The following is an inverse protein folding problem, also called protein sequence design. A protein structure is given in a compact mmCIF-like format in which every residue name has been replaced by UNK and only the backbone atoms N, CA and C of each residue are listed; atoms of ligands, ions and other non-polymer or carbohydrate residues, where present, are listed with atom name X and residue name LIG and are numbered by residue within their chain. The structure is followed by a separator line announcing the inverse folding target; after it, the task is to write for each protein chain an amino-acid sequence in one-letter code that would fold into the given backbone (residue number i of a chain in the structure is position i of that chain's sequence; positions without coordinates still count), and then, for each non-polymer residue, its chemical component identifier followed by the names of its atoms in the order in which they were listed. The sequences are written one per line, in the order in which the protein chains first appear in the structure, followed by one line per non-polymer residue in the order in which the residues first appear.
data_IF_744828906926
#
_entry.id   IF_744828906926
#
_cell.length_a   1.000
_cell.length_b   1.000
_cell.length_c   1.000
_cell.angle_alpha   90.00
_cell.angle_beta   90.00
_cell.angle_gamma   90.00
#
_symmetry.space_group_name_H-M   'P 1'
#
loop_
_entity.id
_entity.type
_entity.pdbx_description
1 polymer ?
#
# COMPACT_ATOMS: atom_id res chain seq x y z
N UNK A 1 12.15 -14.78 -10.91
CA UNK A 1 12.29 -12.81 -10.65
C UNK A 1 12.22 -12.75 -9.54
N UNK A 2 12.52 -11.88 -8.94
CA UNK A 2 12.69 -11.43 -7.55
C UNK A 2 12.05 -9.60 -7.30
N UNK A 3 10.84 -9.86 -6.07
CA UNK A 3 9.94 -8.73 -5.64
C UNK A 3 10.73 -8.14 -4.43
N UNK A 4 10.58 -6.85 -3.79
CA UNK A 4 10.48 -6.37 -2.85
C UNK A 4 9.64 -5.67 -2.27
N UNK A 5 9.16 -6.07 -1.68
CA UNK A 5 7.65 -5.44 -0.77
C UNK A 5 8.13 -4.18 0.02
N UNK A 6 7.64 -2.90 -0.16
CA UNK A 6 7.65 -1.33 0.57
C UNK A 6 6.65 -1.47 1.19
N UNK A 7 6.49 -2.10 2.37
CA UNK A 7 4.82 -1.36 3.32
C UNK A 7 5.21 -0.04 4.00
N UNK A 8 4.25 0.97 3.55
CA UNK A 8 4.12 2.33 3.96
C UNK A 8 2.97 2.15 4.97
N UNK A 9 4.35 2.38 6.14
CA UNK A 9 3.34 2.48 7.87
C UNK A 9 3.99 4.01 8.36
N UNK A 10 4.97 4.90 7.69
CA UNK A 10 4.30 6.04 8.10
C UNK A 10 3.68 7.41 8.57
N UNK A 11 2.35 7.08 8.10
CA UNK A 11 1.25 7.72 8.02
C UNK A 11 0.75 8.58 9.53
N UNK A 12 0.05 9.95 9.20
CA UNK A 12 -0.22 10.33 10.39
C UNK A 12 -1.45 9.43 11.52
N UNK A 13 -1.96 9.06 10.57
CA UNK A 13 -3.34 8.41 11.44
C UNK A 13 -4.52 9.26 11.42
N UNK A 14 -4.60 10.97 10.91
CA UNK A 14 -4.77 11.94 11.60
C UNK A 14 -6.80 11.69 11.42
N UNK A 15 -7.25 10.62 10.63
CA UNK A 15 -8.59 10.54 10.75
C UNK A 15 -8.87 9.16 11.70
N UNK A 16 -8.52 8.93 12.06
CA UNK A 16 -8.30 7.75 13.12
C UNK A 16 -9.18 8.04 14.26
N UNK A 17 -9.16 9.08 14.63
CA UNK A 17 -9.12 10.00 16.19
C UNK A 17 -7.94 9.76 17.26
N UNK A 18 -8.14 10.31 18.43
CA UNK A 18 -6.77 10.35 19.66
C UNK A 18 -6.82 8.69 19.73
N UNK A 19 -6.30 7.95 19.56
CA UNK A 19 -5.77 6.48 20.00
C UNK A 19 -4.19 6.74 20.33
N UNK A 20 -3.36 6.20 21.42
CA UNK A 20 -2.17 5.98 21.79
C UNK A 20 -1.23 5.53 20.69
N UNK A 21 -1.63 4.58 19.71
CA UNK A 21 -0.84 4.01 18.84
C UNK A 21 -1.76 4.22 17.43
N UNK A 22 -0.46 4.52 16.45
CA UNK A 22 -1.11 4.43 14.57
C UNK A 22 -1.55 3.45 14.51
N UNK A 23 -2.68 3.84 13.66
CA UNK A 23 -3.54 2.59 12.71
C UNK A 23 -2.95 1.00 12.48
N UNK A 24 -1.94 1.28 11.76
CA UNK A 24 -1.53 -0.01 10.90
C UNK A 24 -0.40 -0.87 12.45
N UNK A 25 -0.49 0.11 13.46
CA UNK A 25 0.08 -1.09 14.71
C UNK A 25 -0.88 -1.71 16.02
N UNK A 26 -2.34 -1.01 15.90
CA UNK A 26 -3.39 -1.73 16.69
C UNK A 26 -3.23 -3.00 16.33
N UNK A 27 -3.43 -3.77 17.55
CA UNK A 27 -3.98 -5.33 17.24
C UNK A 27 -5.93 -5.56 17.03
N UNK A 28 -5.71 -6.40 15.27
CA UNK A 28 -6.67 -6.41 14.87
C UNK A 28 -7.12 -8.15 15.16
N UNK A 29 -7.59 -8.45 15.50
CA UNK A 29 -7.91 -10.42 15.53
C UNK A 29 -6.81 -10.54 16.52
N UNK A 30 -5.63 -10.39 17.46
CA UNK A 30 -4.90 -11.03 17.76
C UNK A 30 -2.94 -11.16 16.80
N UNK A 31 -3.60 -9.98 15.86
CA UNK A 31 -1.98 -9.83 15.36
C UNK A 31 -2.00 -8.09 15.02
N UNK A 32 -1.01 -7.73 14.60
CA UNK A 32 -0.88 -5.94 14.09
C UNK A 32 -1.65 -5.88 12.89
N UNK A 33 -2.56 -4.64 12.74
CA UNK A 33 -2.74 -4.66 11.20
C UNK A 33 -1.61 -4.44 10.20
N UNK A 34 -0.49 -3.87 10.14
CA UNK A 34 0.48 -3.68 9.43
C UNK A 34 1.37 -5.39 8.88
N UNK A 35 1.24 -6.24 9.89
CA UNK A 35 2.10 -7.27 10.31
C UNK A 35 0.45 -8.38 9.23
N UNK A 36 -0.52 -8.07 9.01
CA UNK A 36 -1.99 -8.98 8.46
C UNK A 36 -1.55 -8.54 6.98
N UNK A 37 -1.26 -7.16 7.01
CA UNK A 37 -0.94 -6.35 5.78
C UNK A 37 0.43 -7.06 4.97
N UNK A 38 1.45 -7.17 5.50
CA UNK A 38 2.36 -8.33 5.41
C UNK A 38 2.19 -9.52 4.25
N UNK A 39 1.16 -10.41 5.79
CA UNK A 39 1.31 -11.61 5.52
C UNK A 39 0.94 -12.42 4.23
N UNK A 40 0.12 -11.63 3.51
CA UNK A 40 0.04 -12.56 1.93
C UNK A 40 1.67 -12.53 0.94
N UNK A 41 2.23 -11.78 1.63
CA UNK A 41 3.24 -11.14 1.00
C UNK A 41 4.43 -12.42 0.92
N UNK A 42 4.20 -13.12 2.10
CA UNK A 42 5.39 -13.79 3.06
C UNK A 42 5.17 -15.64 2.63
N UNK A 43 4.49 -15.66 2.10
CA UNK A 43 3.76 -16.85 1.52
C UNK A 43 3.95 -17.06 -0.18
N UNK A 44 4.74 -15.61 -1.23
CA UNK A 44 5.06 -15.77 -2.11
C UNK A 44 6.83 -16.00 -2.25
N UNK A 45 7.12 -16.75 -3.11
CA UNK A 45 8.67 -17.24 -3.27
C UNK A 45 9.47 -16.33 -3.69
N UNK A 46 9.02 -15.71 -4.93
CA UNK A 46 9.52 -14.58 -5.31
C UNK A 46 9.73 -13.59 -4.25
N UNK A 47 9.20 -13.05 -3.48
CA UNK A 47 10.03 -11.90 -2.76
C UNK A 47 10.87 -12.32 -1.69
N UNK A 48 12.12 -11.31 -1.93
CA UNK A 48 13.44 -11.86 -1.74
C UNK A 48 13.56 -10.56 -0.65
N UNK A 49 13.17 -9.75 -0.52
CA UNK A 49 13.07 -8.20 0.49
C UNK A 49 11.79 -7.75 0.95
N UNK A 50 11.56 -7.13 2.36
CA UNK A 50 10.53 -6.59 2.73
C UNK A 50 11.35 -5.22 3.42
N UNK A 51 10.90 -4.41 3.12
CA UNK A 51 11.08 -3.36 3.46
C UNK A 51 9.62 -2.39 4.10
N UNK A 52 9.78 -1.89 5.31
CA UNK A 52 8.53 -1.41 5.99
C UNK A 52 9.39 0.16 6.45
N UNK A 53 8.32 1.65 6.22
CA UNK A 53 8.58 2.63 6.72
C UNK A 53 7.68 2.96 7.80
N UNK A 54 8.12 3.34 8.66
CA UNK A 54 7.92 3.95 10.07
C UNK A 54 8.21 5.37 10.16
N UNK A 55 7.78 6.30 11.27
CA UNK A 55 7.98 7.70 11.30
C UNK A 55 9.21 7.71 11.77
N UNK A 56 10.41 8.77 11.87
CA UNK A 56 11.58 8.65 12.36
C UNK A 56 11.59 8.63 13.50
N UNK A 57 10.41 9.14 14.33
CA UNK A 57 10.08 8.93 16.23
C UNK A 57 10.25 7.87 16.64
N UNK A 58 9.72 6.60 15.56
CA UNK A 58 8.65 5.83 15.87
C UNK A 58 9.73 4.65 15.92
N UNK A 59 10.88 4.22 14.96
CA UNK A 59 11.81 3.66 14.65
C UNK A 59 12.42 2.63 15.43
N UNK A 60 13.03 2.89 16.81
CA UNK A 60 13.32 2.11 17.80
C UNK A 60 12.50 1.42 18.84
N UNK A 61 11.36 2.27 18.85
CA UNK A 61 10.03 1.82 19.27
C UNK A 61 9.39 0.64 18.56
N UNK A 62 9.10 0.89 17.64
CA UNK A 62 9.09 -0.07 16.37
C UNK A 62 9.70 -1.44 16.51
N UNK A 63 11.04 -1.45 16.50
CA UNK A 63 11.85 -2.23 16.49
C UNK A 63 12.08 -3.09 17.86
N UNK A 64 11.88 -2.35 18.58
CA UNK A 64 11.70 -3.00 19.95
C UNK A 64 10.22 -4.03 20.24
N UNK A 65 9.31 -3.16 20.09
CA UNK A 65 7.88 -3.68 20.20
C UNK A 65 7.43 -4.82 19.52
N UNK A 66 8.23 -4.74 18.15
CA UNK A 66 7.96 -5.80 17.04
C UNK A 66 8.75 -6.61 16.95
N UNK A 67 9.99 -6.70 17.24
CA UNK A 67 11.34 -7.51 17.67
C UNK A 67 11.05 -8.74 16.96
N UNK A 68 10.60 -9.71 17.34
CA UNK A 68 9.89 -11.42 16.59
C UNK A 68 9.48 -11.43 14.99
N UNK A 69 8.60 -10.57 14.62
CA UNK A 69 8.31 -10.75 13.38
C UNK A 69 9.37 -9.51 12.75
N UNK A 70 9.95 -8.66 13.49
CA UNK A 70 11.07 -7.80 12.19
C UNK A 70 12.32 -8.82 12.18
N UNK A 71 12.62 -9.76 12.83
CA UNK A 71 14.13 -10.12 13.00
C UNK A 71 13.59 -11.89 12.02
N UNK A 72 12.35 -12.50 12.58
CA UNK A 72 11.76 -13.65 11.72
C UNK A 72 11.64 -13.55 10.26
N UNK A 73 11.26 -12.43 9.90
CA UNK A 73 11.33 -12.12 8.47
C UNK A 73 12.38 -11.25 7.72
N UNK A 74 13.25 -10.62 8.85
CA UNK A 74 14.60 -9.96 7.82
C UNK A 74 14.05 -8.82 7.34
N UNK A 75 12.88 -8.25 8.21
CA UNK A 75 12.17 -6.73 7.51
C UNK A 75 12.89 -5.53 7.42
N UNK A 76 13.56 -4.84 6.73
CA UNK A 76 14.28 -3.73 7.12
C UNK A 76 13.13 -2.79 7.23
N UNK A 77 13.90 -1.86 8.44
CA UNK A 77 12.37 -0.79 9.17
C UNK A 77 13.69 0.48 8.54
N UNK A 78 12.80 1.32 7.64
CA UNK A 78 13.12 2.42 7.14
C UNK A 78 12.75 3.68 7.37
N UNK A 79 13.39 4.70 7.97
CA UNK A 79 12.93 5.93 8.74
C UNK A 79 12.12 6.78 7.15
N UNK A 80 10.77 6.99 7.71
CA UNK A 80 9.63 7.67 6.70
C UNK A 80 10.51 9.21 6.66
N UNK A 81 9.98 9.72 5.42
CA UNK A 81 10.21 11.31 5.67
C UNK A 81 8.55 12.35 5.74
N UNK A 82 9.02 13.64 5.37
CA UNK A 82 7.46 14.38 5.79
C UNK A 82 6.33 13.94 4.84
N UNK A 83 6.63 13.16 4.28
CA UNK A 83 4.88 12.75 3.21
C UNK A 83 4.81 11.39 3.13
N UNK A 84 4.12 10.39 2.30
CA UNK A 84 3.46 9.24 2.20
C UNK A 84 4.98 9.25 0.90
N UNK A 85 4.81 10.21 -0.30
CA UNK A 85 6.23 9.81 -0.84
C UNK A 85 7.61 9.96 -0.85
N UNK A 86 8.11 10.64 -0.02
CA UNK A 86 8.97 10.87 0.96
C UNK A 86 9.27 9.72 1.69
N UNK A 87 8.96 8.60 2.37
CA UNK A 87 8.70 7.36 3.09
C UNK A 87 8.52 6.79 1.81
N UNK A 88 8.49 6.05 0.98
CA UNK A 88 8.04 5.20 -0.20
C UNK A 88 10.05 5.69 -0.99
N UNK A 89 9.83 6.98 -1.35
CA UNK A 89 11.35 7.10 -1.73
C UNK A 89 12.58 6.68 -0.70
N UNK A 90 12.46 7.04 0.24
CA UNK A 90 13.59 6.46 0.88
C UNK A 90 13.71 4.91 1.57
N UNK A 91 12.54 4.21 1.35
CA UNK A 91 12.93 2.76 1.17
C UNK A 91 13.27 2.41 -0.52
N UNK A 92 12.84 2.94 -1.18
CA UNK A 92 13.16 3.04 -2.65
C UNK A 92 14.91 2.91 -2.75
N UNK A 93 15.28 4.21 -1.86
CA UNK A 93 16.80 4.00 -2.08
C UNK A 93 17.66 2.82 -1.43
N UNK A 94 16.84 2.44 -0.64
CA UNK A 94 17.36 0.98 0.67
C UNK A 94 16.80 -0.45 -0.56
N UNK A 95 16.48 -0.63 -1.26
CA UNK A 95 15.89 -1.66 -2.20
C UNK A 95 16.99 -2.06 -3.02
N UNK A 96 17.61 -3.56 -3.01
CA UNK A 96 18.55 -4.11 -3.72
C UNK A 96 18.88 -3.81 -5.05
N UNK A 97 19.92 -3.56 -5.26
CA UNK A 97 19.85 -3.35 -7.52
C UNK A 97 19.58 -4.86 -7.69
N UNK A 98 19.79 -6.01 -7.21
CA UNK A 98 19.27 -7.48 -7.86
C UNK A 98 17.46 -7.43 -8.04
N UNK A 99 16.63 -7.16 -7.08
CA UNK A 99 15.39 -6.49 -7.51
C UNK A 99 14.41 -6.16 -8.25
N UNK A 100 14.40 -6.97 -9.30
CA UNK A 100 13.75 -6.49 -10.80
C UNK A 100 12.33 -6.47 -10.78
N UNK A 101 11.43 -6.03 -9.40
CA UNK A 101 10.19 -5.51 -9.19
C UNK A 101 9.50 -5.08 -7.94
N UNK A 102 9.10 -3.89 -7.78
CA UNK A 102 8.77 -3.38 -6.46
C UNK A 102 7.34 -3.40 -6.04
N UNK A 103 7.04 -3.48 -5.24
CA UNK A 103 5.41 -3.81 -4.96
C UNK A 103 5.43 -2.91 -3.41
N UNK A 104 4.25 -1.68 -4.22
CA UNK A 104 4.44 -0.72 -2.64
C UNK A 104 3.06 -1.07 -2.08
N UNK A 105 2.55 -1.49 -0.93
CA UNK A 105 1.80 -1.70 -0.17
C UNK A 105 1.43 -0.85 0.93
N UNK A 106 -0.03 -0.53 1.58
CA UNK A 106 -0.45 0.25 2.54
C UNK A 106 -0.33 -0.52 3.70
N UNK A 107 0.59 -0.48 4.86
CA UNK A 107 0.21 -0.91 5.87
C UNK A 107 -1.45 -1.10 6.79
N UNK A 108 -2.26 -0.08 6.16
CA UNK A 108 -3.43 -0.34 6.75
C UNK A 108 -4.77 -1.19 5.54
N UNK A 109 -4.05 -2.04 5.02
CA UNK A 109 -5.17 -2.93 3.94
C UNK A 109 -4.69 -4.32 4.46
N UNK A 110 -5.08 -4.65 5.64
CA UNK A 110 -4.74 -5.78 6.42
C UNK A 110 -5.68 -7.09 6.08
N UNK A 111 -7.07 -7.27 4.78
CA UNK A 111 -7.55 -7.74 4.46
C UNK A 111 -7.13 -8.36 3.01
N UNK A 112 -6.41 -8.02 2.71
CA UNK A 112 -5.11 -8.43 1.26
C UNK A 112 -5.47 -10.14 1.37
N UNK A 113 -5.31 -10.49 0.14
CA UNK A 113 -4.87 -11.92 0.30
C UNK A 113 -4.10 -12.44 -0.49
N UNK A 114 -3.37 -13.94 -0.30
CA UNK A 114 -1.88 -14.24 -1.54
C UNK A 114 -2.53 -14.16 -2.83
N UNK A 115 -3.59 -14.34 -2.95
CA UNK A 115 -4.46 -14.52 -4.54
C UNK A 115 -4.13 -13.27 -5.26
N UNK A 116 -4.67 -12.20 -4.62
CA UNK A 116 -4.28 -10.93 -5.19
C UNK A 116 -3.29 -10.32 -5.34
N UNK A 117 -2.33 -10.76 -4.30
CA UNK A 117 -0.77 -10.36 -4.74
C UNK A 117 -0.30 -11.73 -6.07
N UNK A 118 -0.70 -12.73 -5.95
CA UNK A 118 -0.17 -13.69 -7.18
C UNK A 118 -0.39 -13.01 -8.43
N UNK A 119 -1.60 -12.54 -9.03
CA UNK A 119 -2.73 -12.02 -9.67
C UNK A 119 -1.94 -10.37 -10.32
N UNK A 120 -1.65 -9.75 -8.87
CA UNK A 120 -0.96 -8.53 -9.37
C UNK A 120 0.59 -8.71 -9.89
N UNK A 121 1.41 -9.72 -9.23
CA UNK A 121 2.66 -10.06 -9.54
C UNK A 121 2.37 -10.57 -11.21
N UNK A 122 1.49 -11.60 -11.34
CA UNK A 122 1.45 -11.94 -12.80
C UNK A 122 1.29 -10.90 -13.97
N UNK A 123 0.48 -10.02 -13.50
CA UNK A 123 0.25 -8.74 -14.27
C UNK A 123 1.30 -8.03 -14.79
N UNK A 124 1.99 -7.66 -13.41
CA UNK A 124 3.31 -6.42 -13.41
C UNK A 124 4.48 -7.52 -14.08
N UNK A 125 4.36 -8.54 -14.28
CA UNK A 125 5.77 -9.76 -15.09
C UNK A 125 5.31 -9.01 -16.55
N UNK A 126 4.58 -9.32 -16.62
CA UNK A 126 3.75 -9.07 -18.75
C UNK A 126 3.92 -7.82 -18.76
N UNK A 127 3.45 -7.08 -17.65
CA UNK A 127 2.83 -5.26 -18.18
C UNK A 127 4.07 -4.15 -18.01
N UNK A 128 4.72 -4.50 -17.36
CA UNK A 128 5.74 -4.06 -16.36
C UNK A 128 4.91 -3.25 -14.95
N UNK A 129 4.16 -2.57 -15.38
CA UNK A 129 3.12 -2.05 -13.84
C UNK A 129 1.47 -2.73 -14.15
N UNK A 130 1.44 -2.62 -12.54
CA UNK A 130 -0.20 -3.28 -12.77
C UNK A 130 -0.67 -2.71 -10.93
N UNK A 131 -1.64 -2.73 -10.78
CA UNK A 131 -2.66 -2.77 -9.41
C UNK A 131 -4.03 -3.08 -9.02
N UNK A 132 -4.20 -3.41 -8.07
CA UNK A 132 -5.79 -3.85 -7.84
C UNK A 132 -6.45 -2.91 -7.84
N UNK A 133 -7.22 -2.56 -7.90
CA UNK A 133 -8.68 -2.04 -8.16
C UNK A 133 -9.93 -2.55 -8.21
N UNK A 134 -11.35 -1.71 -7.64
CA UNK A 134 -12.49 -2.34 -8.11
C UNK A 134 -13.58 -1.44 -8.54
N UNK A 135 -14.57 -1.94 -8.84
CA UNK A 135 -15.34 -0.59 -9.47
C UNK A 135 -16.08 0.00 -9.24
N UNK A 136 -16.42 1.05 -9.12
CA UNK A 136 -17.09 2.51 -8.46
C UNK A 136 -18.30 1.71 -8.43
N UNK A 137 -19.74 1.50 -7.89
CA UNK A 137 -20.60 1.01 -7.61
C UNK A 137 -21.31 2.37 -7.62
N UNK A 138 -21.12 2.81 -6.62
CA UNK A 138 -22.20 4.17 -5.80
C UNK A 138 -22.05 5.09 -7.00
N UNK A 139 -23.61 5.90 -6.44
CA UNK A 139 -23.36 7.46 -7.88
C UNK A 139 -22.37 8.33 -7.39
N UNK A 140 -21.69 9.10 -8.42
CA UNK A 140 -20.69 9.64 -7.68
C UNK A 140 -21.17 11.24 -7.90
N UNK A 141 -21.03 12.07 -7.25
CA UNK A 141 -21.11 13.54 -7.02
C UNK A 141 -20.75 14.26 -7.12
N UNK A 142 -20.01 15.45 -7.95
CA UNK A 142 -19.10 16.31 -7.86
C UNK A 142 -19.79 17.77 -6.72
N UNK A 143 -19.33 17.76 -5.78
CA UNK A 143 -19.94 18.81 -4.74
C UNK A 143 -18.43 19.95 -4.80
N UNK A 144 -19.14 21.05 -4.64
CA UNK A 144 -18.63 22.17 -4.91
C UNK A 144 -19.62 23.20 -3.35
N UNK A 145 -18.43 23.51 -2.07
CA UNK A 145 -18.99 24.21 -1.02
C UNK A 145 -20.62 23.98 -0.25
N UNK A 146 -20.68 22.50 -0.53
CA UNK A 146 -21.32 22.05 0.03
C UNK A 146 -23.25 21.37 -1.06
N UNK A 147 -23.11 21.71 -2.33
CA UNK A 147 -23.63 21.64 -2.94
C UNK A 147 -23.16 20.82 -3.73
N UNK A 148 -24.56 20.21 -5.21
CA UNK A 148 -23.96 18.88 -6.17
C UNK A 148 -23.88 20.19 -7.05
N UNK A 149 -22.79 19.89 -8.09
CA UNK A 149 -22.45 20.51 -9.34
C UNK A 149 -22.59 19.76 -10.45
N UNK A 150 -22.34 18.55 -10.36
CA UNK A 150 -22.42 17.41 -11.25
C UNK A 150 -22.60 16.14 -10.74
N UNK A 151 -23.23 15.00 -11.38
CA UNK A 151 -23.52 13.75 -11.43
C UNK A 151 -21.98 12.60 -12.01
N UNK A 152 -21.44 12.53 -11.92
CA UNK A 152 -20.02 12.23 -12.52
C UNK A 152 -20.07 10.53 -12.82
N UNK A 153 -20.31 10.43 -14.77
CA UNK A 153 -20.72 9.08 -14.69
C UNK A 153 -19.45 7.82 -14.16
N UNK A 154 -20.16 6.99 -13.79
CA UNK A 154 -19.06 5.70 -12.88
C UNK A 154 -18.55 4.90 -13.37
N UNK A 155 -18.90 4.47 -15.13
CA UNK A 155 -18.72 3.75 -16.16
C UNK A 155 -17.14 4.16 -16.47
N UNK A 156 -16.11 3.17 -16.29
CA UNK A 156 -14.82 2.94 -16.35
C UNK A 156 -13.99 3.84 -15.19
N UNK A 157 -14.87 4.22 -13.97
CA UNK A 157 -14.61 4.25 -12.86
C UNK A 157 -13.59 3.21 -11.80
N UNK A 158 -12.66 3.32 -11.74
CA UNK A 158 -12.34 2.09 -10.60
C UNK A 158 -11.64 3.26 -8.65
N UNK A 159 -11.66 2.36 -7.76
CA UNK A 159 -11.04 2.77 -6.91
C UNK A 159 -9.74 2.14 -6.63
N UNK A 160 -9.02 2.05 -7.30
CA UNK A 160 -6.94 2.31 -6.71
C UNK A 160 -7.22 1.86 -5.49
N UNK A 161 -6.40 0.19 -5.31
CA UNK A 161 -5.66 -0.17 -4.03
C UNK A 161 -4.52 -0.68 -4.46
N UNK A 162 -3.84 -1.25 -3.56
CA UNK A 162 -2.59 -1.54 -3.35
C UNK A 162 -2.57 -3.01 -2.72
N UNK A 163 -1.51 -3.93 -3.23
CA UNK A 163 0.21 -3.68 -3.67
C UNK A 163 0.11 -2.96 -5.27
N UNK A 164 0.43 -1.54 -5.35
CA UNK A 164 1.10 -0.95 -6.37
C UNK A 164 2.38 -1.72 -7.03
N UNK A 165 2.45 -2.85 -8.19
CA UNK A 165 3.65 -3.57 -8.42
C UNK A 165 4.04 -2.84 -9.36
N UNK A 166 5.39 -2.69 -9.80
CA UNK A 166 6.08 -2.21 -10.79
C UNK A 166 8.07 -3.20 -11.32
N UNK A 167 8.30 -2.89 -12.43
CA UNK A 167 9.35 -3.03 -12.80
C UNK A 167 10.15 -1.92 -12.25
N UNK A 168 10.79 -2.37 -11.86
CA UNK A 168 12.49 -1.30 -10.48
C UNK A 168 12.35 -0.41 -11.89
N UNK A 169 12.88 -0.18 -12.78
CA UNK A 169 13.16 0.47 -13.78
C UNK A 169 12.22 1.79 -14.07
N UNK A 170 11.48 1.33 -14.14
CA UNK A 170 9.87 2.02 -13.99
C UNK A 170 9.99 2.77 -13.40
N UNK A 171 9.37 2.35 -12.37
CA UNK A 171 9.25 3.20 -10.99
C UNK A 171 10.43 3.98 -10.38
N UNK A 172 11.49 4.12 -10.35
CA UNK A 172 12.85 4.26 -10.35
C UNK A 172 12.37 5.75 -11.25
N UNK A 173 12.35 5.51 -12.72
CA UNK A 173 12.64 6.54 -13.27
C UNK A 173 11.27 7.44 -13.41
N UNK A 174 10.07 6.89 -12.39
CA UNK A 174 8.69 7.72 -12.43
C UNK A 174 9.04 8.73 -11.15
N UNK A 175 9.71 8.35 -10.01
CA UNK A 175 9.96 9.18 -9.06
C UNK A 175 11.03 10.04 -9.63
N UNK A 176 12.18 9.52 -10.40
CA UNK A 176 13.69 10.79 -10.72
C UNK A 176 12.76 12.02 -11.61
N UNK A 177 11.43 11.57 -12.48
CA UNK A 177 10.52 12.44 -13.10
C UNK A 177 9.59 13.63 -12.32
N UNK A 178 9.78 12.87 -11.15
CA UNK A 178 8.18 13.86 -10.37
C UNK A 178 8.18 14.71 -10.50
N UNK A 179 9.25 16.09 -10.17
CA UNK A 179 9.62 17.29 -9.79
C UNK A 179 8.47 17.99 -9.03
N UNK A 180 8.20 17.59 -7.77
CA UNK A 180 7.55 18.18 -6.46
C UNK A 180 6.37 17.62 -7.06
N UNK A 181 5.58 17.12 -7.99
CA UNK A 181 4.22 16.65 -8.42
C UNK A 181 3.72 16.01 -6.95
N UNK A 182 2.45 16.44 -6.84
CA UNK A 182 1.99 15.90 -5.45
C UNK A 182 0.81 14.86 -5.86
N UNK A 183 1.57 13.90 -6.22
CA UNK A 183 0.46 12.41 -6.83
C UNK A 183 -0.13 11.63 -5.54
N UNK A 184 -0.84 11.16 -5.62
CA UNK A 184 -1.83 10.35 -5.02
C UNK A 184 -1.19 8.82 -4.33
N UNK A 185 -0.72 8.70 -5.40
CA UNK A 185 -0.01 7.42 -5.38
C UNK A 185 1.18 6.85 -6.36
N UNK A 186 1.68 5.58 -6.52
CA UNK A 186 2.62 4.88 -7.26
C UNK A 186 2.46 5.09 -8.65
N UNK A 187 0.93 4.45 -9.07
CA UNK A 187 0.62 4.57 -10.14
C UNK A 187 0.35 5.96 -11.18
N UNK A 188 0.09 6.79 -10.10
CA UNK A 188 -0.14 8.07 -10.80
C UNK A 188 1.22 8.93 -11.27
N UNK A 189 2.10 8.31 -10.56
CA UNK A 189 3.59 8.80 -11.00
C UNK A 189 3.56 8.36 -12.26
N UNK A 190 3.95 6.47 -12.51
CA UNK A 190 3.57 6.21 -13.32
C UNK A 190 3.39 6.19 -14.69
N UNK A 191 2.19 6.44 -14.30
CA UNK A 191 0.83 7.49 -15.60
C UNK A 191 1.88 8.31 -16.47
N UNK A 192 2.37 9.19 -15.70
CA UNK A 192 2.85 10.76 -15.71
C UNK A 192 3.95 10.62 -16.51
N UNK A 193 4.95 9.36 -16.07
CA UNK A 193 5.82 9.31 -16.71
C UNK A 193 5.35 8.65 -18.16
N UNK A 194 4.82 8.54 -18.28
CA UNK A 194 4.07 7.78 -19.67
C UNK A 194 4.18 6.16 -20.34
N UNK A 195 4.21 5.81 -18.67
CA UNK A 195 4.22 4.23 -18.78
C UNK A 195 2.91 3.57 -18.32
N UNK A 196 2.41 2.66 -19.20
CA UNK A 196 0.33 2.47 -18.97
C UNK A 196 0.69 1.65 -17.70
N UNK A 197 -0.06 1.50 -16.97
CA UNK A 197 -0.54 0.85 -15.65
C UNK A 197 -1.54 0.07 -15.69
N UNK A 198 -1.44 -1.75 -16.03
CA UNK A 198 -2.27 -2.54 -15.92
C UNK A 198 -3.64 -2.53 -14.94
N UNK A 199 -4.28 -2.61 -14.94
CA UNK A 199 -5.88 -2.77 -13.87
C UNK A 199 -5.85 -4.72 -13.80
N UNK A 200 -5.64 -5.20 -12.35
CA UNK A 200 -6.64 -6.13 -11.51
C UNK A 200 -7.95 -5.97 -11.05
N UNK A 201 -8.92 -6.60 -11.50
CA UNK A 201 -9.93 -6.87 -10.84
C UNK A 201 -9.39 -7.10 -9.44
N UNK A 202 -9.96 -6.36 -8.39
CA UNK A 202 -10.01 -7.02 -7.11
C UNK A 202 -11.18 -6.87 -6.10
N UNK A 203 -11.42 -7.67 -5.33
CA UNK A 203 -12.62 -7.45 -4.14
C UNK A 203 -12.59 -5.92 -3.43
N UNK A 204 -13.66 -5.55 -3.26
CA UNK A 204 -13.70 -4.60 -2.19
C UNK A 204 -13.38 -4.91 -0.72
N UNK A 205 -13.48 -6.01 -0.75
CA UNK A 205 -13.15 -6.29 0.73
C UNK A 205 -11.49 -6.08 0.83
N UNK A 206 -10.28 -5.61 -0.02
CA UNK A 206 -9.18 -4.88 0.37
C UNK A 206 -9.45 -3.50 0.59
N UNK A 207 -9.54 -3.42 1.65
CA UNK A 207 -10.26 -2.37 2.45
C UNK A 207 -8.65 -1.34 3.01
N UNK A 208 -8.81 -0.14 2.57
CA UNK A 208 -7.83 0.66 3.41
C UNK A 208 -8.40 1.38 5.08
N UNK A 209 -7.84 0.28 6.42
CA UNK A 209 -8.81 1.03 7.30
C UNK A 209 -8.06 3.03 7.65
N UNK A 210 -9.47 3.74 7.66
CA UNK A 210 -9.21 4.93 7.45
C UNK A 210 -10.34 5.26 8.82
N UNK A 211 -10.77 4.68 9.08
CA UNK A 211 -12.19 5.42 10.41
C UNK A 211 -12.10 4.06 11.24
N UNK A 212 -12.30 4.02 12.47
CA UNK A 212 -12.99 3.23 13.50
C UNK A 212 -13.95 2.14 12.87
N UNK A 213 -14.72 2.57 12.13
CA UNK A 213 -15.79 2.06 11.06
C UNK A 213 -14.90 0.65 10.56
N UNK A 214 -14.28 1.40 9.87
CA UNK A 214 -13.42 0.31 8.65
C UNK A 214 -12.69 -0.47 9.70
N UNK A 215 -12.28 -0.34 10.71
CA UNK A 215 -11.47 -1.58 11.59
C UNK A 215 -12.48 -2.29 12.36
N UNK A 216 -13.89 -1.80 12.86
CA UNK A 216 -14.93 -3.19 12.69
C UNK A 216 -15.12 -4.03 12.17
N UNK A 217 -15.56 -3.15 10.70
CA UNK A 217 -15.74 -4.29 9.46
C UNK A 217 -14.76 -5.15 9.36
N UNK A 218 -13.48 -4.70 9.44
CA UNK A 218 -12.23 -5.52 8.86
C UNK A 218 -12.01 -6.33 10.21
N UNK A 219 -12.53 -6.39 11.34
CA UNK A 219 -12.50 -7.57 12.29
C UNK A 219 -13.56 -8.57 12.06
N UNK A 220 -14.93 -7.69 12.02
CA UNK A 220 -15.58 -9.18 11.62
C UNK A 220 -15.16 -9.50 10.34
N UNK A 221 -14.91 -9.23 9.20
CA UNK A 221 -14.61 -9.78 8.10
C UNK A 221 -13.50 -11.01 8.28
N UNK A 222 -12.89 -10.85 9.28
CA UNK A 222 -12.00 -11.66 9.46
C UNK A 222 -12.20 -12.93 10.87
N UNK A 223 -13.28 -12.38 11.24
CA UNK A 223 -14.20 -13.73 12.53
C UNK A 223 -15.06 -14.50 11.34
N UNK A 224 -15.37 -13.91 9.82
CA UNK A 224 -16.31 -14.71 9.27
C UNK A 224 -15.46 -15.68 8.07
N UNK A 225 -13.85 -15.32 8.29
CA UNK A 225 -13.40 -16.53 7.23
C UNK A 225 -12.77 -17.41 7.69
#
# INVERSE_FOLDING_TARGET
MSFAVVLAAAGRSSRFGETKLKKPFLDLAGQPVWLRALTPFLSQPDVSQILISVSPDEVDWFISTFANPVEEHSIQVIPGGAERFDSVQNALNAVSPNIEYIAVHDAARPLLTAEVVEQVFDAARIHGAAIPAHRVVNTLKRVVDGQIVETVPREDLWNAQTPQTFRRDILLAAYAARNEFPATDEAQLVERWGHPVHVVECPSTNLKITTQADFALAEHLLASS
#
